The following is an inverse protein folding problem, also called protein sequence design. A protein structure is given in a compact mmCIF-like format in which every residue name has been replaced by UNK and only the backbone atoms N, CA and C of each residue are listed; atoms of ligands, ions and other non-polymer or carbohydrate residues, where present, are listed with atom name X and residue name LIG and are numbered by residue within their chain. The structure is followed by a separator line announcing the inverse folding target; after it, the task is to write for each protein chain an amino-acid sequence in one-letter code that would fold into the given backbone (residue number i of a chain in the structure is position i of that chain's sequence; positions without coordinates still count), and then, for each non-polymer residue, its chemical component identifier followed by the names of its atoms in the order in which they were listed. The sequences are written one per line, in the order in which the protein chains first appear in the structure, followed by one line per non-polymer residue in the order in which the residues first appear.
data_IF_954322249619
#
_entry.id   IF_954322249619
#
_cell.length_a   1.000
_cell.length_b   1.000
_cell.length_c   1.000
_cell.angle_alpha   90.00
_cell.angle_beta   90.00
_cell.angle_gamma   90.00
#
_symmetry.space_group_name_H-M   'P 1'
#
loop_
_entity.id
_entity.type
_entity.pdbx_description
1 polymer ?
#
# COMPACT_ATOMS: atom_id res chain seq x y z
N UNK A 1 -16.12 -2.94 9.36
CA UNK A 1 -15.87 -2.73 7.99
C UNK A 1 -14.40 -2.15 7.58
N UNK A 2 -13.49 -3.04 6.97
CA UNK A 2 -12.09 -1.76 6.91
C UNK A 2 -12.89 -0.84 5.85
N UNK A 3 -12.66 0.57 6.20
CA UNK A 3 -12.37 1.48 4.78
C UNK A 3 -11.67 0.95 4.05
N UNK A 4 -12.09 0.98 2.56
CA UNK A 4 -11.51 0.85 1.38
C UNK A 4 -10.70 1.83 1.37
N UNK A 5 -9.29 1.62 0.54
CA UNK A 5 -8.33 2.43 0.44
C UNK A 5 -8.25 3.06 -0.92
N UNK A 6 -8.78 4.18 -1.30
CA UNK A 6 -8.86 4.60 -2.66
C UNK A 6 -7.12 4.15 -3.39
N UNK A 7 -7.21 3.87 -4.44
CA UNK A 7 -6.28 3.67 -5.46
C UNK A 7 -5.28 4.94 -5.27
N UNK A 8 -5.45 5.77 -5.94
CA UNK A 8 -4.68 7.66 -5.65
C UNK A 8 -4.55 7.84 -4.59
N UNK A 9 -4.89 7.65 -3.31
CA UNK A 9 -3.69 7.46 -1.70
C UNK A 9 -2.88 6.36 -1.98
N UNK A 10 -3.07 5.18 -2.08
CA UNK A 10 -1.75 4.04 -2.20
C UNK A 10 -0.88 4.67 -3.39
N UNK A 11 -1.32 5.35 -4.38
CA UNK A 11 -0.41 5.53 -5.31
C UNK A 11 0.45 6.41 -5.00
N UNK A 12 -0.23 7.85 -4.31
CA UNK A 12 0.54 8.71 -3.28
C UNK A 12 1.45 8.51 -2.92
N UNK A 13 1.70 7.78 -1.77
CA UNK A 13 2.19 7.44 -1.21
C UNK A 13 3.01 6.42 -1.28
N UNK A 14 2.91 5.32 -2.14
CA UNK A 14 3.83 4.78 -3.02
C UNK A 14 5.07 5.48 -3.34
N UNK A 15 4.67 6.64 -4.21
CA UNK A 15 5.63 8.00 -5.40
C UNK A 15 6.44 8.33 -3.85
N UNK A 16 5.65 9.09 -2.55
CA UNK A 16 6.81 9.49 -1.52
C UNK A 16 7.73 8.34 -1.09
N UNK A 17 7.21 6.94 -0.62
CA UNK A 17 7.92 6.11 -0.19
C UNK A 17 8.98 5.74 -0.93
N UNK A 18 8.47 5.38 -2.20
CA UNK A 18 9.38 4.33 -3.23
C UNK A 18 10.76 5.43 -4.26
N UNK A 19 9.77 6.83 -4.67
CA UNK A 19 10.70 7.44 -5.43
C UNK A 19 11.08 8.89 -4.89
N UNK A 20 10.56 9.17 -4.00
CA UNK A 20 10.90 10.57 -3.37
C UNK A 20 12.17 9.75 -1.84
N UNK A 21 12.19 8.38 -1.55
CA UNK A 21 12.59 7.72 -0.63
C UNK A 21 12.15 8.52 0.54
N UNK A 22 11.11 8.98 0.95
CA UNK A 22 10.80 9.08 2.67
C UNK A 22 10.50 7.75 3.41
N UNK A 23 10.67 8.02 4.66
CA UNK A 23 10.64 7.19 5.87
C UNK A 23 9.20 6.76 6.01
N UNK A 24 9.14 5.67 6.47
CA UNK A 24 7.05 5.45 7.06
C UNK A 24 7.24 6.27 8.24
N UNK A 25 7.87 6.90 9.03
CA UNK A 25 8.02 7.89 9.65
C UNK A 25 6.94 8.95 9.23
N UNK A 26 7.94 10.00 8.71
CA UNK A 26 7.91 11.11 8.06
C UNK A 26 6.50 10.94 7.32
N UNK A 27 5.90 9.70 6.76
CA UNK A 27 4.95 9.68 5.96
C UNK A 27 3.65 9.43 6.62
N UNK A 28 3.86 9.20 8.04
CA UNK A 28 2.70 8.87 8.68
C UNK A 28 2.35 10.32 9.55
N UNK A 29 3.66 10.57 9.25
CA UNK A 29 3.64 12.44 10.09
C UNK A 29 3.27 13.68 9.78
N UNK A 30 3.31 13.01 8.11
CA UNK A 30 2.11 13.69 6.93
C UNK A 30 0.56 13.94 7.05
N UNK A 31 0.60 12.46 7.13
CA UNK A 31 -1.01 12.01 6.61
C UNK A 31 -1.96 12.43 8.04
N UNK A 32 -3.19 13.44 7.19
CA UNK A 32 -3.96 14.02 7.50
C UNK A 32 -5.16 12.96 8.82
N UNK A 33 -5.19 12.01 8.24
CA UNK A 33 -6.84 11.38 8.54
C UNK A 33 -6.24 9.94 8.96
N UNK A 34 -6.92 8.66 9.12
CA UNK A 34 -7.25 7.26 9.73
C UNK A 34 -7.07 7.09 7.92
N UNK A 35 -7.72 6.98 7.14
CA UNK A 35 -7.73 6.39 5.75
C UNK A 35 -6.08 6.86 4.90
N UNK A 36 -5.44 7.75 5.38
CA UNK A 36 -3.93 8.22 4.64
C UNK A 36 -3.37 7.31 5.61
N UNK A 37 -3.54 7.33 6.93
CA UNK A 37 -2.68 6.60 7.62
C UNK A 37 -2.35 4.49 7.57
N UNK A 38 -3.52 4.62 7.01
CA UNK A 38 -3.92 3.10 6.50
C UNK A 38 -3.33 3.02 5.31
N UNK A 39 -3.62 3.98 4.72
CA UNK A 39 -2.72 4.14 3.11
C UNK A 39 -1.29 3.64 3.02
N UNK A 40 -0.65 4.66 4.10
CA UNK A 40 0.75 4.33 4.54
C UNK A 40 1.37 3.03 4.95
N UNK A 41 0.21 2.85 6.22
CA UNK A 41 0.60 1.57 6.82
C UNK A 41 0.48 0.24 5.32
N UNK A 42 -0.27 0.29 4.95
CA UNK A 42 -0.25 -0.31 3.34
C UNK A 42 1.00 -1.05 2.61
N UNK A 43 1.21 0.93 2.57
CA UNK A 43 2.76 0.97 1.09
C UNK A 43 4.02 0.33 1.76
N UNK A 44 3.91 0.80 3.30
CA UNK A 44 4.95 0.28 4.51
C UNK A 44 4.98 -1.17 4.38
N UNK A 45 4.25 -1.47 4.19
CA UNK A 45 4.08 -3.13 4.95
C UNK A 45 4.79 -4.18 3.41
N UNK A 46 5.44 -3.68 2.02
CA UNK A 46 6.06 -3.73 1.19
C UNK A 46 7.32 -4.11 1.25
N UNK A 47 7.91 -3.42 2.43
CA UNK A 47 9.23 -3.35 2.49
C UNK A 47 9.66 -4.67 3.62
N UNK A 48 8.24 -4.87 4.35
CA UNK A 48 8.75 -6.45 5.33
C UNK A 48 8.86 -7.79 4.24
N UNK A 49 9.40 -8.47 4.63
CA UNK A 49 9.87 -9.55 4.03
C UNK A 49 8.29 -10.54 3.63
N UNK A 50 7.98 -11.01 2.48
CA UNK A 50 6.77 -11.32 1.98
C UNK A 50 6.65 -12.82 2.77
N UNK A 51 7.11 -13.48 3.25
CA UNK A 51 7.00 -14.77 4.23
C UNK A 51 6.35 -14.41 5.35
N UNK A 52 6.21 -13.24 6.08
CA UNK A 52 5.96 -13.12 7.27
C UNK A 52 4.86 -11.71 7.09
N UNK A 53 4.91 -11.23 5.78
CA UNK A 53 3.80 -9.77 5.62
C UNK A 53 2.60 -9.88 6.17
N UNK A 54 1.75 -11.14 5.83
CA UNK A 54 0.75 -11.27 6.37
C UNK A 54 0.42 -12.20 7.30
N UNK A 55 1.18 -12.58 8.06
CA UNK A 55 1.38 -13.67 9.06
C UNK A 55 -0.12 -13.24 10.46
N UNK A 56 -0.44 -13.65 10.78
CA UNK A 56 -1.71 -13.25 11.79
C UNK A 56 -2.83 -12.73 11.61
N UNK A 57 -2.65 -12.25 9.76
CA UNK A 57 -4.32 -11.84 9.57
C UNK A 57 -5.66 -12.67 8.91
N UNK A 58 -6.36 -11.86 8.85
CA UNK A 58 -7.78 -13.29 8.26
C UNK A 58 -7.56 -13.33 6.82
N UNK A 59 -8.35 -14.49 6.62
CA UNK A 59 -8.47 -14.38 5.05
C UNK A 59 -8.77 -13.21 4.18
N UNK A 60 -9.97 -12.38 4.66
CA UNK A 60 -10.53 -11.09 3.89
C UNK A 60 -9.52 -10.07 4.00
N UNK A 61 -8.79 -10.33 4.92
CA UNK A 61 -7.63 -8.55 5.02
C UNK A 61 -6.31 -9.20 4.68
N UNK A 62 -6.02 -10.55 4.16
CA UNK A 62 -4.74 -10.77 3.23
C UNK A 62 -5.22 -10.96 2.19
N UNK A 63 -6.29 -10.73 1.73
CA UNK A 63 -6.94 -10.96 0.47
C UNK A 63 -7.12 -9.36 -0.54
N UNK A 64 -7.45 -8.74 0.48
CA UNK A 64 -7.22 -7.16 0.59
C UNK A 64 -5.56 -6.69 0.61
N UNK A 65 -5.04 -7.17 1.13
CA UNK A 65 -3.84 -6.43 1.13
C UNK A 65 -2.50 -7.26 0.29
N UNK A 66 -3.24 -8.57 -0.34
CA UNK A 66 -2.27 -9.01 -1.60
C UNK A 66 -2.97 -8.14 -3.08
N UNK A 67 -3.94 -7.75 -3.02
CA UNK A 67 -5.13 -7.15 -3.96
C UNK A 67 -3.95 -5.67 -4.24
N UNK A 68 -3.81 -4.95 -3.20
CA UNK A 68 -3.30 -3.83 -2.82
C UNK A 68 -1.59 -3.83 -3.39
N UNK A 69 -1.02 -4.78 -2.63
CA UNK A 69 0.65 -5.01 -3.00
C UNK A 69 0.82 -5.45 -4.44
N UNK A 70 -0.39 -6.01 -5.06
CA UNK A 70 0.07 -6.62 -6.42
C UNK A 70 0.00 -5.31 -7.45
N UNK A 71 -0.76 -4.32 -7.18
CA UNK A 71 -1.13 -3.23 -7.65
C UNK A 71 0.00 -2.43 -7.14
N UNK A 72 0.43 -2.54 -6.26
CA UNK A 72 1.61 -1.10 -5.79
C UNK A 72 3.11 -1.86 -6.52
N UNK A 73 3.19 -2.82 -6.40
CA UNK A 73 4.32 -3.42 -6.94
C UNK A 73 4.61 -3.25 -8.55
N UNK A 74 3.36 -3.57 -9.29
CA UNK A 74 3.58 -2.88 -11.04
C UNK A 74 3.69 -1.49 -10.94
N UNK A 75 2.87 -0.70 -9.88
CA UNK A 75 3.48 0.88 -9.98
C UNK A 75 4.60 1.53 -9.70
N UNK A 76 5.62 0.56 -9.05
CA UNK A 76 6.94 0.65 -8.72
C UNK A 76 7.75 0.04 -9.76
N UNK A 77 7.81 -0.99 -10.25
CA UNK A 77 8.13 -1.79 -11.23
C UNK A 77 8.03 -1.92 -12.32
N UNK A 78 7.15 -1.64 -12.97
CA UNK A 78 6.64 -1.65 -14.36
C UNK A 78 4.88 -0.67 -14.27
N UNK A 79 4.97 0.89 -14.21
CA UNK A 79 4.39 1.25 -14.55
C UNK A 79 3.01 1.17 -15.53
N UNK A 80 3.34 0.46 -16.24
CA UNK A 80 2.34 0.35 -17.60
C UNK A 80 1.47 -0.77 -17.16
N UNK A 81 1.74 -2.09 -16.77
CA UNK A 81 0.78 -2.96 -15.94
C UNK A 81 -0.46 -2.57 -14.56
N UNK A 82 0.53 -1.38 -14.32
CA UNK A 82 -0.88 -1.28 -12.64
C UNK A 82 -1.68 -0.62 -13.13
N UNK A 83 -2.23 -0.20 -14.43
CA UNK A 83 -3.56 0.28 -14.93
C UNK A 83 -4.29 -0.91 -15.04
N UNK A 84 -3.80 -1.94 -15.43
CA UNK A 84 -4.94 -2.86 -15.75
C UNK A 84 -5.57 -4.09 -14.21
N UNK A 85 -4.81 -3.42 -13.10
CA UNK A 85 -5.13 -3.96 -11.93
C UNK A 85 -6.11 -3.40 -11.33
N UNK A 86 -7.22 -4.51 -10.77
CA UNK A 86 -8.44 -3.91 -9.92
C UNK A 86 -7.55 -3.95 -8.48
N UNK A 87 -7.83 -3.12 -7.65
CA UNK A 87 -8.16 -2.84 -6.65
C UNK A 87 -9.57 -2.48 -5.92
N UNK A 88 -10.46 -3.24 -5.07
CA UNK A 88 -11.84 -2.76 -4.90
C UNK A 88 -11.78 -1.73 -3.62
#
# INVERSE_FOLDING_TARGET
MSEIIPKASLEKWAVKKFREHRSTMELMALAKNNLERTAVAIVALLEVDPATRYQGMCEEETAYLKACHRYLNALVNDPGAARSISVR
#
